data_IF_827266236226
#
_entry.id   IF_827266236226
#
_cell.length_a   1.000
_cell.length_b   1.000
_cell.length_c   1.000
_cell.angle_alpha   90.00
_cell.angle_beta   90.00
_cell.angle_gamma   90.00
#
_symmetry.space_group_name_H-M   'P 1'
#
loop_
_entity.id
_entity.type
_entity.pdbx_description
1 polymer ?
#
# COMPACT_ATOMS: atom_id res chain seq x y z
N UNK A 1 -12.65 3.76 16.89
CA UNK A 1 -11.89 4.91 16.82
C UNK A 1 -11.86 5.02 15.48
N UNK A 2 -12.43 6.09 14.57
CA UNK A 2 -12.14 6.52 13.14
C UNK A 2 -10.83 7.32 12.99
N UNK A 3 -9.60 6.52 12.69
CA UNK A 3 -8.52 7.58 12.44
C UNK A 3 -9.32 8.71 11.38
N UNK A 4 -8.81 9.50 11.54
CA UNK A 4 -8.79 10.93 10.73
C UNK A 4 -8.25 10.76 9.86
N UNK A 5 -8.77 11.28 8.13
CA UNK A 5 -8.12 10.94 6.94
C UNK A 5 -7.13 12.03 6.82
N UNK A 6 -6.51 12.08 5.72
CA UNK A 6 -5.55 12.68 5.25
C UNK A 6 -5.40 13.11 3.69
N UNK A 7 -5.21 14.41 2.84
CA UNK A 7 -5.08 15.13 1.99
C UNK A 7 -3.90 15.13 1.81
N UNK A 8 -3.28 14.92 -0.12
CA UNK A 8 -2.30 15.72 -0.47
C UNK A 8 -2.33 16.43 -1.01
N UNK A 9 -1.28 17.77 -0.17
CA UNK A 9 -1.57 19.24 -0.83
C UNK A 9 0.09 19.35 -0.93
N UNK A 10 0.42 19.76 -2.46
CA UNK A 10 2.09 20.22 -2.92
C UNK A 10 2.90 19.07 -2.52
N UNK A 11 2.42 17.68 -2.91
CA UNK A 11 3.36 16.82 -2.54
C UNK A 11 3.33 15.97 -1.02
N UNK A 12 2.73 16.34 -0.17
CA UNK A 12 2.64 16.82 0.83
C UNK A 12 1.41 16.07 2.06
N UNK A 13 1.66 15.28 3.10
CA UNK A 13 0.20 14.86 3.86
C UNK A 13 -0.04 16.32 4.43
N UNK A 14 -1.25 16.72 4.41
CA UNK A 14 -1.77 17.67 5.04
C UNK A 14 -2.18 17.90 6.28
N UNK A 15 -1.30 16.66 7.67
CA UNK A 15 -1.41 16.58 8.63
C UNK A 15 -0.17 16.68 9.54
N UNK A 16 1.03 15.95 9.29
CA UNK A 16 2.03 15.70 9.43
C UNK A 16 3.10 16.50 8.76
N UNK A 17 3.17 16.76 7.24
CA UNK A 17 3.87 17.49 6.31
C UNK A 17 4.54 16.40 5.27
N UNK A 18 4.84 14.85 6.04
CA UNK A 18 5.53 14.28 5.29
C UNK A 18 5.50 14.14 4.12
N UNK A 19 6.32 13.82 2.96
CA UNK A 19 6.39 13.51 1.67
C UNK A 19 6.53 12.01 1.35
N UNK A 20 6.74 10.94 2.12
CA UNK A 20 6.29 10.12 1.85
C UNK A 20 4.76 9.26 2.07
N UNK A 21 4.84 8.18 1.36
CA UNK A 21 3.46 7.50 1.43
C UNK A 21 3.37 6.05 0.99
N UNK A 22 2.64 5.10 1.30
CA UNK A 22 2.73 3.49 1.46
C UNK A 22 1.43 3.23 0.88
N UNK A 23 1.03 1.96 0.49
CA UNK A 23 0.20 1.57 0.31
C UNK A 23 -0.45 0.21 1.10
N UNK A 24 -1.70 -0.20 1.13
CA UNK A 24 -1.85 -1.73 1.52
C UNK A 24 -0.82 -2.65 0.56
N UNK A 25 -0.18 -3.68 1.42
CA UNK A 25 0.43 -5.04 0.18
C UNK A 25 -1.00 -5.04 -1.08
N UNK A 26 -0.28 -4.84 -2.06
CA UNK A 26 -0.99 -4.46 -3.17
C UNK A 26 -0.29 -5.81 -4.21
N UNK A 27 0.80 -6.96 -3.46
CA UNK A 27 1.10 -7.79 -4.86
C UNK A 27 1.25 -9.07 -4.12
N UNK A 28 0.66 -10.55 -4.82
CA UNK A 28 1.00 -11.81 -4.29
C UNK A 28 1.98 -11.86 -5.59
N UNK A 29 2.29 -13.36 -5.12
CA UNK A 29 3.25 -14.20 -5.93
C UNK A 29 1.99 -15.30 -5.99
N UNK A 30 1.93 -15.71 -7.43
CA UNK A 30 1.21 -16.76 -8.09
C UNK A 30 2.33 -18.15 -7.82
N UNK A 31 1.98 -18.69 -6.94
CA UNK A 31 2.72 -19.57 -6.81
C UNK A 31 2.02 -21.78 -7.70
N UNK A 32 2.82 -22.80 -7.99
CA UNK A 32 2.68 -24.04 -8.55
C UNK A 32 3.48 -24.51 -7.62
N UNK A 33 2.56 -25.49 -7.33
CA UNK A 33 3.75 -26.95 -6.34
C UNK A 33 4.16 -27.58 -7.35
N UNK A 34 5.25 -28.07 -7.45
CA UNK A 34 6.24 -29.25 -8.55
C UNK A 34 7.22 -29.55 -7.63
N UNK A 35 7.49 -31.36 -7.48
CA UNK A 35 8.78 -31.56 -7.08
C UNK A 35 8.73 -31.64 -5.78
N UNK A 36 7.31 -31.23 -5.16
CA UNK A 36 7.39 -31.38 -3.43
C UNK A 36 7.83 -29.45 -2.81
N UNK A 37 7.84 -28.52 -3.93
CA UNK A 37 8.03 -27.30 -3.48
C UNK A 37 7.17 -26.42 -4.02
N UNK A 38 6.79 -25.27 -3.34
CA UNK A 38 6.30 -23.95 -4.38
C UNK A 38 7.25 -23.18 -5.04
N UNK A 39 7.13 -23.08 -6.35
CA UNK A 39 8.00 -22.21 -7.46
C UNK A 39 6.95 -21.17 -7.46
N UNK A 40 7.53 -19.90 -7.84
CA UNK A 40 7.19 -18.71 -8.16
C UNK A 40 6.90 -18.50 -9.80
N UNK A 41 5.48 -18.87 -10.05
CA UNK A 41 5.32 -18.70 -11.57
C UNK A 41 5.41 -17.49 -11.93
N UNK A 42 4.94 -16.28 -11.48
CA UNK A 42 4.13 -15.09 -11.94
C UNK A 42 4.43 -14.43 -9.72
N UNK A 43 3.86 -12.84 -10.62
CA UNK A 43 3.48 -12.01 -9.47
C UNK A 43 2.67 -10.98 -9.99
N UNK A 44 1.45 -10.61 -9.75
CA UNK A 44 0.16 -10.03 -10.15
C UNK A 44 0.04 -9.41 -8.75
N UNK A 45 -0.48 -7.37 -9.16
CA UNK A 45 -0.64 -6.58 -8.68
C UNK A 45 -1.98 -6.47 -8.48
N UNK A 46 -2.73 -6.28 -7.35
CA UNK A 46 -4.19 -5.83 -6.68
C UNK A 46 -4.06 -4.87 -7.22
N UNK A 47 -5.01 -4.50 -7.82
CA UNK A 47 -5.15 -2.78 -8.42
C UNK A 47 -6.49 -1.94 -7.14
N UNK A 48 -6.52 -2.50 -6.21
CA UNK A 48 -7.53 -1.85 -5.54
C UNK A 48 -6.52 -1.87 -4.07
N UNK A 49 -5.68 -1.17 -3.85
CA UNK A 49 -5.01 -0.86 -2.71
C UNK A 49 -5.24 0.87 -2.08
N UNK A 50 -5.21 1.23 -1.12
CA UNK A 50 -5.40 2.24 0.00
C UNK A 50 -3.97 2.80 0.18
N UNK A 51 -3.91 3.83 0.07
CA UNK A 51 -2.50 4.73 0.08
C UNK A 51 -2.80 5.03 1.95
N UNK A 52 -1.65 5.49 2.34
CA UNK A 52 -1.16 5.71 4.03
C UNK A 52 -0.35 6.67 3.60
N UNK A 53 -0.06 7.80 4.68
CA UNK A 53 1.18 8.73 4.92
C UNK A 53 1.94 7.97 6.22
N UNK A 54 3.03 7.70 5.15
CA UNK A 54 4.51 7.08 6.46
C UNK A 54 4.24 7.56 7.47
N UNK A 55 4.56 8.56 7.75
CA UNK A 55 4.73 9.85 8.91
C UNK A 55 3.64 9.49 9.87
N UNK A 56 2.51 9.50 9.85
CA UNK A 56 1.07 9.52 10.38
C UNK A 56 -0.26 8.87 10.36
N UNK A 57 0.67 7.34 9.80
CA UNK A 57 -0.48 6.74 9.16
C UNK A 57 -1.89 7.29 9.10
N UNK A 58 -1.99 8.07 8.68
CA UNK A 58 -3.28 8.55 8.13
C UNK A 58 -3.69 8.07 6.72
N UNK A 59 -5.27 7.66 6.62
CA UNK A 59 -5.31 6.68 4.86
C UNK A 59 -5.72 8.29 4.06
N UNK A 60 -4.97 8.29 3.33
CA UNK A 60 -4.80 9.51 2.35
C UNK A 60 -6.30 9.14 1.35
N UNK A 61 -6.55 10.69 1.22
CA UNK A 61 -7.79 10.41 0.09
C UNK A 61 -7.01 11.31 -0.66
N UNK A 62 -7.51 11.00 -2.19
CA UNK A 62 -6.75 11.88 -3.34
C UNK A 62 -7.69 12.63 -3.92
#
# INVERSE_FOLDING_TARGET
>A
MAKAKAKVKKGRCSKCGAGEFITTPNQYDVLTFSKGKFEIVGTELINDFKVFCRGCSAEVII
#
